data_IF_733453633972
#
_entry.id   IF_733453633972
#
_cell.length_a   1.000
_cell.length_b   1.000
_cell.length_c   1.000
_cell.angle_alpha   90.00
_cell.angle_beta   90.00
_cell.angle_gamma   90.00
#
_symmetry.space_group_name_H-M   'P 1'
#
loop_
_entity.id
_entity.type
_entity.pdbx_description
1 polymer ?
#
# COMPACT_ATOMS: atom_id res chain seq x y z
N UNK A 1 -11.25 -6.78 -17.91
CA UNK A 1 -11.34 -6.42 -17.36
C UNK A 1 -12.11 -5.74 -16.88
N UNK A 2 -12.15 -5.38 -16.92
CA UNK A 2 -12.29 -4.84 -15.77
C UNK A 2 -12.53 -4.91 -15.07
N UNK A 3 -12.44 -4.89 -14.20
CA UNK A 3 -12.83 -5.47 -12.62
C UNK A 3 -13.35 -3.98 -12.42
N UNK A 4 -12.80 -2.67 -12.56
CA UNK A 4 -13.17 -1.32 -12.10
C UNK A 4 -14.80 -1.21 -12.15
N UNK A 5 -15.11 -1.75 -13.38
CA UNK A 5 -16.37 -1.86 -13.17
C UNK A 5 -17.81 -2.55 -12.54
N UNK A 6 -17.01 -3.30 -11.27
CA UNK A 6 -17.41 -4.27 -10.08
C UNK A 6 -17.77 -3.27 -9.22
N UNK A 7 -16.73 -2.01 -8.94
CA UNK A 7 -16.80 -1.52 -8.00
C UNK A 7 -18.16 -0.19 -8.33
N UNK A 8 -18.60 -0.48 -7.30
CA UNK A 8 -19.85 0.24 -6.74
C UNK A 8 -20.03 1.66 -6.11
N UNK A 9 -20.17 2.80 -6.45
CA UNK A 9 -20.03 4.05 -6.20
C UNK A 9 -20.19 3.63 -4.43
N UNK A 10 -18.70 3.96 -3.41
CA UNK A 10 -18.70 3.74 -2.63
C UNK A 10 -18.37 2.75 -2.01
N UNK A 11 -17.62 1.59 -3.03
CA UNK A 11 -16.98 0.86 -2.99
C UNK A 11 -15.52 0.66 -3.57
N UNK A 12 -14.85 2.03 -3.66
CA UNK A 12 -13.78 2.60 -3.68
C UNK A 12 -12.68 1.99 -2.61
N UNK A 13 -11.59 1.69 -2.96
CA UNK A 13 -10.30 1.31 -2.01
C UNK A 13 -10.21 2.26 -1.39
N UNK A 14 -9.85 2.18 -0.17
CA UNK A 14 -9.02 3.51 1.13
C UNK A 14 -8.01 4.09 0.56
N UNK A 15 -7.68 4.72 0.76
CA UNK A 15 -6.48 5.48 0.06
C UNK A 15 -5.25 5.11 0.51
N UNK A 16 -4.89 4.25 1.89
CA UNK A 16 -4.25 3.75 1.79
C UNK A 16 -3.89 2.27 1.10
N UNK A 17 -4.81 1.73 0.57
CA UNK A 17 -4.91 0.43 -0.30
C UNK A 17 -4.62 0.98 -1.39
N UNK A 18 -5.11 2.13 -2.19
CA UNK A 18 -4.76 2.67 -3.50
C UNK A 18 -3.67 2.54 -3.48
N UNK A 19 -2.80 3.19 -2.52
CA UNK A 19 -1.32 3.83 -2.08
C UNK A 19 -0.29 2.43 -2.18
N UNK A 20 -0.88 1.53 -1.83
CA UNK A 20 0.36 0.02 -1.37
C UNK A 20 -0.23 -0.55 -2.99
N UNK A 21 -1.17 -0.34 -3.51
CA UNK A 21 -1.32 -1.21 -4.68
C UNK A 21 -0.32 -0.17 -5.76
N UNK A 22 -0.42 0.95 -6.12
CA UNK A 22 0.21 1.75 -7.07
C UNK A 22 1.59 1.13 -6.52
N UNK A 23 2.30 1.09 -5.63
CA UNK A 23 3.32 0.72 -5.57
C UNK A 23 3.75 -0.70 -5.83
N UNK A 24 2.72 -1.37 -5.70
CA UNK A 24 2.91 -2.76 -6.11
C UNK A 24 3.18 -2.86 -7.91
N UNK A 25 2.95 -2.01 -8.77
CA UNK A 25 2.73 -2.18 -10.05
C UNK A 25 4.56 -1.57 -10.46
N UNK A 26 5.49 -1.50 -9.31
CA UNK A 26 6.60 -1.59 -9.60
C UNK A 26 7.79 -2.86 -9.31
N UNK A 27 6.71 -3.79 -9.19
CA UNK A 27 7.25 -4.97 -8.64
C UNK A 27 8.10 -5.87 -10.29
N UNK A 28 8.99 -6.61 -9.89
CA UNK A 28 9.65 -7.49 -11.01
C UNK A 28 10.32 -8.14 -10.38
N UNK A 29 10.68 -9.39 -11.22
CA UNK A 29 11.33 -10.62 -10.83
C UNK A 29 10.61 -11.54 -10.37
N UNK A 30 9.34 -11.54 -10.77
CA UNK A 30 8.33 -12.41 -10.24
C UNK A 30 6.61 -12.07 -10.43
N UNK A 31 5.65 -12.86 -10.23
CA UNK A 31 4.52 -12.61 -10.28
C UNK A 31 3.44 -12.43 -9.20
N UNK A 32 2.77 -11.56 -8.45
CA UNK A 32 2.47 -11.27 -6.91
C UNK A 32 0.31 -11.31 -7.62
N UNK A 33 -0.15 -12.19 -6.77
CA UNK A 33 -1.50 -11.47 -6.85
C UNK A 33 -1.96 -11.23 -5.70
N UNK A 34 -2.88 -9.97 -5.50
CA UNK A 34 -3.17 -9.95 -4.22
C UNK A 34 -3.99 -9.86 -4.39
N UNK A 35 -5.12 -10.48 -3.37
CA UNK A 35 -6.65 -10.89 -3.18
C UNK A 35 -7.26 -10.06 -2.09
N UNK A 36 -8.09 -9.14 -2.56
CA UNK A 36 -8.67 -8.60 -2.17
C UNK A 36 -9.69 -8.68 -0.70
N UNK A 37 -10.41 -8.53 0.44
CA UNK A 37 -11.27 -8.52 0.85
C UNK A 37 -12.78 -9.38 0.06
N UNK A 38 -12.98 -7.92 -0.85
CA UNK A 38 -14.14 -7.96 -1.45
C UNK A 38 -14.24 -9.35 -2.38
N UNK A 39 -13.03 -9.92 -2.68
CA UNK A 39 -12.89 -10.98 -3.30
C UNK A 39 -12.30 -10.31 -4.68
N UNK A 40 -12.15 -9.01 -4.88
CA UNK A 40 -11.15 -8.50 -6.31
C UNK A 40 -9.72 -8.99 -6.10
N UNK A 41 -9.44 -9.43 -6.96
CA UNK A 41 -8.18 -9.67 -7.41
C UNK A 41 -7.41 -8.65 -8.58
N UNK A 42 -5.59 -8.81 -7.91
CA UNK A 42 -5.02 -8.00 -8.80
C UNK A 42 -3.69 -8.30 -8.96
N UNK A 43 -2.96 -8.50 -10.16
CA UNK A 43 -1.57 -9.12 -10.96
C UNK A 43 -0.68 -7.62 -10.57
N UNK A 44 0.10 -8.21 -10.27
CA UNK A 44 1.28 -7.52 -10.33
C UNK A 44 2.75 -8.31 -10.96
N UNK A 45 3.46 -7.26 -11.62
CA UNK A 45 4.62 -8.04 -12.12
C UNK A 45 4.17 -9.33 -13.56
N UNK A 46 5.49 -10.04 -13.74
CA UNK A 46 5.29 -10.86 -14.47
C UNK A 46 6.29 -12.13 -14.16
N UNK A 47 6.10 -13.34 -14.75
CA UNK A 47 6.74 -14.31 -15.16
C UNK A 47 5.37 -15.75 -14.76
N UNK A 48 6.37 -16.93 -14.44
CA UNK A 48 5.39 -18.18 -14.77
C UNK A 48 4.98 -18.78 -13.62
N UNK A 49 5.55 -18.07 -12.37
CA UNK A 49 5.88 -18.45 -11.12
C UNK A 49 5.38 -17.09 -9.96
N UNK A 50 3.92 -17.41 -9.64
CA UNK A 50 3.66 -16.55 -8.74
C UNK A 50 3.10 -16.71 -7.73
N UNK A 51 3.16 -15.56 -6.35
CA UNK A 51 3.04 -15.70 -5.38
C UNK A 51 1.70 -15.12 -4.52
N UNK A 52 0.77 -15.52 -3.69
CA UNK A 52 -0.27 -14.82 -3.27
C UNK A 52 -0.24 -13.87 -2.03
N UNK A 53 -0.79 -12.77 -2.14
CA UNK A 53 -0.86 -12.57 -1.21
C UNK A 53 -2.39 -11.99 -0.15
N UNK A 54 -2.84 -12.45 0.15
CA UNK A 54 -4.20 -12.71 0.53
C UNK A 54 -5.06 -11.74 1.70
N UNK A 55 -5.76 -10.98 1.38
CA UNK A 55 -5.71 -9.46 2.87
C UNK A 55 -6.99 -10.18 3.31
N UNK A 56 -7.50 -10.20 4.52
CA UNK A 56 -8.44 -10.07 5.10
C UNK A 56 -8.92 -9.02 5.98
N UNK A 57 -8.16 -8.14 5.70
CA UNK A 57 -8.06 -6.79 6.83
C UNK A 57 -7.50 -5.56 5.52
N UNK A 58 -8.00 -4.43 5.28
CA UNK A 58 -7.37 -3.62 4.28
C UNK A 58 -6.48 -2.53 5.63
N UNK A 59 -6.79 -2.67 6.68
CA UNK A 59 -6.09 -2.35 7.52
C UNK A 59 -4.36 -2.08 7.67
N UNK A 60 -4.04 -3.80 7.15
CA UNK A 60 -3.04 -3.62 6.80
C UNK A 60 -2.15 -2.96 5.44
N UNK A 61 -2.75 -2.44 4.86
CA UNK A 61 -1.70 -1.46 3.83
C UNK A 61 -1.34 -0.24 4.62
N UNK A 62 -2.63 0.31 5.85
CA UNK A 62 -2.04 1.16 6.27
C UNK A 62 -0.63 0.97 7.42
N UNK A 63 -0.97 -0.07 8.36
CA UNK A 63 0.48 -0.48 8.55
C UNK A 63 1.45 -0.59 7.96
N UNK A 64 1.30 -1.45 6.63
CA UNK A 64 2.81 -1.28 5.90
C UNK A 64 3.30 0.17 5.37
N UNK A 65 2.04 0.87 5.49
CA UNK A 65 2.57 2.30 4.84
C UNK A 65 3.59 3.05 6.01
N UNK A 66 2.74 3.07 7.42
CA UNK A 66 3.57 3.56 8.29
C UNK A 66 4.52 3.11 8.78
N UNK A 67 5.02 1.76 8.99
CA UNK A 67 6.16 1.10 9.50
C UNK A 67 6.57 -0.11 8.49
N UNK A 68 6.12 0.42 7.61
CA UNK A 68 7.47 -0.49 6.66
C UNK A 68 7.01 -2.50 6.62
N UNK A 69 8.08 -3.14 6.40
CA UNK A 69 8.17 -4.14 7.15
C UNK A 69 7.64 -4.82 8.45
N UNK A 70 7.91 -4.04 9.06
CA UNK A 70 7.79 -3.83 10.41
C UNK A 70 6.09 -3.34 10.39
N UNK A 71 5.15 -3.01 9.77
CA UNK A 71 4.24 -2.95 9.65
C UNK A 71 3.64 -4.10 9.15
N UNK A 72 4.13 -4.74 7.99
CA UNK A 72 3.49 -5.88 7.23
C UNK A 72 3.73 -6.94 8.49
N UNK A 73 4.82 -7.31 8.91
CA UNK A 73 4.69 -8.35 10.24
C UNK A 73 3.66 -8.12 11.02
N UNK A 74 3.84 -7.15 11.71
CA UNK A 74 2.77 -6.57 12.67
C UNK A 74 0.91 -6.68 12.26
N UNK A 75 0.61 -6.56 11.23
CA UNK A 75 -0.42 -6.91 10.39
C UNK A 75 -0.62 -8.70 10.13
N UNK A 76 0.58 -9.04 9.73
CA UNK A 76 0.39 -10.68 9.98
C UNK A 76 -0.18 -11.19 11.39
N UNK A 77 1.20 -10.59 12.33
CA UNK A 77 0.43 -11.35 13.36
C UNK A 77 -0.99 -10.79 14.07
N UNK A 78 -1.67 -9.90 13.62
CA UNK A 78 -3.02 -9.19 13.44
C UNK A 78 -3.75 -9.87 12.92
N UNK A 79 -3.27 -10.98 12.49
CA UNK A 79 -4.69 -11.90 11.19
C UNK A 79 -5.25 -11.03 9.78
N UNK A 80 -4.55 -9.84 9.60
CA UNK A 80 -4.92 -8.88 7.83
C UNK A 80 -4.30 -9.62 7.07
N UNK A 81 -3.35 -10.21 6.66
CA UNK A 81 -3.21 -11.02 5.95
C UNK A 81 -2.44 -12.49 5.92
N UNK A 82 -2.48 -13.02 4.97
CA UNK A 82 -1.79 -14.64 4.62
C UNK A 82 -1.31 -14.65 3.62
N UNK A 83 -0.80 -16.02 3.19
CA UNK A 83 -0.09 -16.31 1.76
C UNK A 83 0.14 -17.66 2.00
N UNK A 84 -0.58 -18.31 0.42
CA UNK A 84 -0.20 -19.82 0.58
C UNK A 84 1.29 -20.12 0.28
N UNK A 85 2.23 -18.96 0.60
CA UNK A 85 3.45 -19.31 0.16
C UNK A 85 4.02 -17.73 0.92
N UNK A 86 4.47 -17.95 2.02
CA UNK A 86 4.92 -16.85 2.81
C UNK A 86 6.36 -16.84 2.29
N UNK A 87 7.41 -17.68 2.46
CA UNK A 87 8.78 -17.68 2.07
C UNK A 87 8.87 -16.98 0.59
N UNK A 88 7.97 -17.61 -0.24
CA UNK A 88 7.91 -16.80 -1.68
C UNK A 88 7.63 -15.29 -1.63
N UNK A 89 6.36 -15.45 -1.14
CA UNK A 89 5.99 -13.67 -1.45
C UNK A 89 6.86 -12.72 -0.31
N UNK A 90 7.87 -13.05 0.57
CA UNK A 90 8.92 -12.45 1.07
C UNK A 90 9.92 -12.04 0.88
N UNK A 91 10.35 -13.18 0.01
CA UNK A 91 11.53 -13.52 -1.22
C UNK A 91 11.80 -12.24 -2.73
N UNK A 92 9.62 -12.44 -2.71
CA UNK A 92 9.65 -11.68 -3.94
C UNK A 92 9.94 -9.91 -3.52
N UNK A 93 9.24 -9.57 -2.41
CA UNK A 93 9.06 -8.32 -1.90
C UNK A 93 10.71 -8.11 -1.55
N UNK A 94 11.31 -8.87 -0.86
CA UNK A 94 12.62 -8.50 -0.55
C UNK A 94 13.49 -8.32 -1.82
N UNK A 95 13.73 -8.85 -2.68
CA UNK A 95 13.87 -8.62 -4.44
C UNK A 95 13.94 -7.28 -4.83
N UNK A 96 12.77 -6.47 -4.16
CA UNK A 96 12.22 -5.31 -4.90
C UNK A 96 12.06 -4.76 -3.71
N UNK A 97 12.55 -4.55 -2.84
CA UNK A 97 13.01 -3.52 -1.13
C UNK A 97 13.19 -2.58 -1.79
N UNK A 98 14.53 -1.88 -2.60
CA UNK A 98 14.73 -0.62 -2.97
C UNK A 98 14.07 0.09 -3.89
N UNK A 99 13.12 -1.12 -4.42
CA UNK A 99 12.21 0.27 -5.47
C UNK A 99 10.98 0.42 -4.60
N UNK A 100 10.76 -0.95 -3.91
CA UNK A 100 9.71 -0.36 -3.03
C UNK A 100 9.82 0.94 -1.82
N UNK A 101 10.82 0.59 -1.24
CA UNK A 101 11.39 1.75 -0.33
C UNK A 101 11.54 3.17 -0.58
N UNK A 102 11.99 3.43 -1.88
CA UNK A 102 12.15 4.66 -2.81
C UNK A 102 10.99 5.55 -2.72
N UNK A 103 10.01 3.98 -3.19
CA UNK A 103 8.67 4.61 -3.73
C UNK A 103 7.69 5.06 -2.57
N UNK A 104 7.57 4.24 -1.37
CA UNK A 104 7.13 4.45 0.02
C UNK A 104 7.73 5.97 0.52
N UNK A 105 8.98 5.96 0.55
CA UNK A 105 9.45 7.04 1.12
C UNK A 105 9.14 8.53 0.27
N UNK A 106 9.43 8.38 -1.47
CA UNK A 106 8.60 8.86 -2.07
C UNK A 106 6.98 10.14 -1.74
N UNK A 107 6.22 8.72 -1.63
CA UNK A 107 4.87 9.12 -0.72
C UNK A 107 4.92 9.36 0.03
N UNK A 108 5.45 9.35 1.20
CA UNK A 108 5.55 9.55 2.77
C UNK A 108 5.63 11.32 2.42
N UNK A 109 7.20 11.29 1.79
CA UNK A 109 7.42 12.68 1.84
C UNK A 109 6.13 13.64 0.87
N UNK A 110 6.00 13.79 -0.18
CA UNK A 110 4.51 14.17 -0.74
C UNK A 110 3.61 13.96 0.64
N UNK A 111 3.38 13.11 1.05
CA UNK A 111 1.89 13.37 2.09
C UNK A 111 2.53 14.28 3.16
N UNK A 112 3.84 14.77 3.72
CA UNK A 112 4.12 15.40 4.84
C UNK A 112 4.78 16.52 4.63
N UNK A 113 4.98 16.53 3.42
CA UNK A 113 4.90 17.70 2.54
C UNK A 113 3.27 18.85 2.64
N UNK A 114 2.61 18.08 2.32
CA UNK A 114 1.38 18.90 2.27
C UNK A 114 0.72 19.35 3.33
N UNK A 115 1.25 18.16 4.76
CA UNK A 115 0.49 18.71 6.05
C UNK A 115 1.22 19.65 6.35
N UNK A 116 2.51 20.09 5.95
CA UNK A 116 3.32 21.14 6.65
C UNK A 116 2.94 21.98 5.96
N UNK A 117 2.81 22.06 4.34
CA UNK A 117 2.50 23.07 3.83
C UNK A 117 0.77 23.39 4.27
N UNK A 118 -0.29 22.89 5.04
CA UNK A 118 -1.35 22.83 5.44
C UNK A 118 -1.21 23.58 6.54
N UNK A 119 0.14 22.97 7.43
CA UNK A 119 0.06 23.67 8.95
C UNK A 119 -0.10 25.32 8.87
N UNK A 120 1.36 25.60 7.62
CA UNK A 120 2.51 26.63 7.55
C UNK A 120 0.92 27.38 7.13
N UNK A 121 0.12 27.58 6.44
CA UNK A 121 -0.73 27.79 5.96
C UNK A 121 -2.14 28.67 7.14
N UNK A 122 -2.43 27.60 7.99
CA UNK A 122 -3.16 27.77 9.17
C UNK A 122 -2.09 28.70 10.02
N UNK A 123 -1.75 28.29 10.33
CA UNK A 123 -0.14 29.37 11.19
C UNK A 123 -0.07 30.72 11.06
N UNK A 124 0.07 31.24 9.33
CA UNK A 124 0.04 32.65 9.03
C UNK A 124 -1.64 32.84 9.08
N UNK A 125 -2.45 32.43 8.93
CA UNK A 125 -3.86 32.89 9.23
C UNK A 125 -3.73 33.53 10.73
N UNK A 126 -3.35 32.62 11.59
CA UNK A 126 -3.49 32.77 13.14
C UNK A 126 -3.04 34.27 13.63
N UNK A 127 -1.20 33.86 13.01
CA UNK A 127 -0.31 35.17 12.67
C UNK A 127 -1.06 36.51 12.68
N UNK A 128 -2.28 36.75 11.34
CA UNK A 128 -2.43 37.28 10.61
C UNK A 128 -3.27 37.94 12.08
N UNK A 129 -4.30 37.23 12.50
CA UNK A 129 -5.70 37.86 13.03
C UNK A 129 -5.29 38.12 14.22
N UNK A 130 -3.94 37.81 14.94
CA UNK A 130 -3.44 38.24 16.05
C UNK A 130 -3.11 40.06 15.75
N UNK A 131 -2.84 39.99 14.79
CA UNK A 131 -2.12 41.53 14.13
C UNK A 131 -2.91 42.50 13.75
#
# INVERSE_FOLDING_TARGET
MNNTMILRGGDSPAPATRAVLALLERISGGMLEVRLPDGSRRLFGSGEHGVTLQVHDEAMFGQVLARGDIGLAEAYLDGHWNSPDIAGLLALLTRNRDVLRKAVYGSWRNLLAARVRHWLNGNSRAGSKRN
#
